data_IF_678471310968
#
_entry.id   IF_678471310968
#
_cell.length_a   1.000
_cell.length_b   1.000
_cell.length_c   1.000
_cell.angle_alpha   90.00
_cell.angle_beta   90.00
_cell.angle_gamma   90.00
#
_symmetry.space_group_name_H-M   'P 1'
#
loop_
_entity.id
_entity.type
_entity.pdbx_description
1 polymer ?
#
# COMPACT_ATOMS: atom_id res chain seq x y z
N UNK A 1 -1.35 19.46 -2.66
CA UNK A 1 -1.17 18.80 -1.30
C UNK A 1 0.17 19.10 -0.85
N UNK A 2 0.78 18.76 0.03
CA UNK A 2 1.98 18.60 0.32
C UNK A 2 3.06 17.18 -0.04
N UNK A 3 4.60 16.90 -0.75
CA UNK A 3 5.26 16.46 -1.49
C UNK A 3 5.05 14.91 -0.21
N UNK A 4 4.98 13.92 -0.73
CA UNK A 4 5.09 12.59 0.09
C UNK A 4 6.31 11.26 -0.31
N UNK A 5 6.75 10.93 0.09
CA UNK A 5 7.77 10.24 0.41
C UNK A 5 7.25 8.48 0.58
N UNK A 6 6.50 7.84 -0.46
CA UNK A 6 6.38 5.97 0.17
C UNK A 6 7.06 5.44 -0.15
N UNK A 7 7.33 4.08 0.53
CA UNK A 7 8.20 2.99 -0.10
C UNK A 7 7.59 1.94 0.40
N UNK A 8 7.54 0.85 -0.43
CA UNK A 8 7.14 -0.27 -0.36
C UNK A 8 8.47 -1.50 -0.40
N UNK A 9 8.42 -2.62 0.20
CA UNK A 9 9.22 -3.93 -0.03
C UNK A 9 8.59 -5.35 -0.08
N UNK A 10 9.03 -5.88 -0.72
CA UNK A 10 8.59 -7.09 -1.27
C UNK A 10 9.51 -8.30 -1.32
N UNK A 11 9.44 -9.16 -0.48
CA UNK A 11 10.60 -10.58 -0.38
C UNK A 11 9.78 -11.70 -1.04
N UNK A 12 10.57 -12.10 -2.08
CA UNK A 12 9.95 -13.72 -2.89
C UNK A 12 10.80 -14.44 -2.50
N UNK A 13 10.28 -16.01 -2.80
CA UNK A 13 11.24 -17.19 -2.03
C UNK A 13 10.38 -18.01 -3.20
N UNK A 14 11.53 -18.99 -4.23
CA UNK A 14 10.95 -19.79 -5.16
C UNK A 14 11.95 -21.13 -4.49
N UNK A 15 11.23 -22.41 -4.61
CA UNK A 15 12.41 -23.44 -4.67
C UNK A 15 12.87 -23.67 -5.17
N UNK A 16 13.71 -24.82 -5.77
CA UNK A 16 14.73 -24.55 -6.60
C UNK A 16 13.83 -25.57 -7.87
N UNK A 17 12.94 -26.49 -7.70
CA UNK A 17 11.84 -26.85 -8.75
C UNK A 17 11.25 -25.95 -9.70
N UNK A 18 10.66 -24.82 -9.10
CA UNK A 18 9.58 -24.09 -8.94
C UNK A 18 8.16 -24.18 -8.55
N UNK A 19 8.04 -25.52 -7.86
CA UNK A 19 6.55 -25.90 -7.35
C UNK A 19 5.70 -25.17 -6.48
N UNK A 20 6.67 -24.29 -5.72
CA UNK A 20 6.34 -23.64 -4.51
C UNK A 20 6.97 -22.26 -4.73
N UNK A 21 5.79 -21.08 -4.58
CA UNK A 21 6.28 -19.93 -4.26
C UNK A 21 5.72 -18.82 -3.24
N UNK A 22 6.82 -18.68 -2.47
CA UNK A 22 5.66 -17.77 -1.22
C UNK A 22 6.53 -16.44 -0.84
N UNK A 23 5.72 -15.14 -1.35
CA UNK A 23 6.02 -13.83 -0.92
C UNK A 23 5.47 -13.47 0.05
N UNK A 24 6.10 -12.07 0.61
CA UNK A 24 5.72 -11.18 1.78
C UNK A 24 5.99 -9.87 1.08
N UNK A 25 4.89 -8.91 1.24
CA UNK A 25 4.73 -7.67 0.60
C UNK A 25 4.52 -6.81 2.06
N UNK A 26 5.32 -5.43 2.30
CA UNK A 26 5.25 -4.77 3.20
C UNK A 26 5.05 -3.44 2.20
N UNK A 27 3.54 -2.54 2.11
CA UNK A 27 3.07 -1.04 1.69
C UNK A 27 3.62 -0.69 2.78
N UNK A 28 3.59 0.99 2.73
CA UNK A 28 4.18 1.88 3.47
C UNK A 28 4.86 1.77 4.14
N UNK A 29 6.14 1.25 4.25
CA UNK A 29 7.31 0.66 5.14
C UNK A 29 7.31 1.64 6.06
N UNK A 30 6.88 3.12 6.36
CA UNK A 30 7.47 4.03 7.05
C UNK A 30 6.26 4.48 7.98
N UNK A 31 5.08 3.66 7.85
CA UNK A 31 3.27 4.14 8.19
C UNK A 31 3.26 5.77 8.38
N UNK A 32 3.14 6.26 7.14
CA UNK A 32 3.27 7.25 6.61
C UNK A 32 1.35 7.67 6.81
N UNK A 33 1.14 8.59 7.82
CA UNK A 33 -0.34 9.22 7.62
C UNK A 33 -0.57 10.48 6.42
N UNK A 34 -1.39 9.53 4.89
CA UNK A 34 -1.25 10.43 4.09
C UNK A 34 -2.97 10.50 3.21
N UNK A 35 -2.92 11.53 2.71
CA UNK A 35 -4.79 11.50 1.74
C UNK A 35 -4.01 11.21 0.46
N UNK A 36 -4.95 9.88 -0.20
CA UNK A 36 -4.99 9.90 -1.58
C UNK A 36 -5.45 11.10 -2.60
N UNK A 37 -6.82 11.41 -2.55
CA UNK A 37 -7.36 12.80 -2.66
C UNK A 37 -7.74 13.89 -1.44
N UNK A 38 -8.46 15.20 -1.58
CA UNK A 38 -8.83 16.31 -0.62
C UNK A 38 -9.47 17.02 -1.79
N UNK A 39 -10.82 17.02 -1.79
CA UNK A 39 -11.90 17.84 -2.44
C UNK A 39 -11.78 19.09 -1.63
N UNK A 40 -11.59 20.52 -2.08
CA UNK A 40 -11.76 21.26 -1.86
C UNK A 40 -13.12 21.63 -1.97
N UNK A 41 -14.63 21.72 -1.09
CA UNK A 41 -15.50 21.96 -1.64
C UNK A 41 -15.98 23.12 -0.93
N UNK A 42 -15.39 23.60 0.31
CA UNK A 42 -15.25 25.06 0.58
C UNK A 42 -16.16 26.03 0.18
N UNK A 43 -16.50 26.65 -1.17
CA UNK A 43 -17.05 27.39 -1.63
C UNK A 43 -18.59 26.97 -2.06
N UNK A 44 -19.11 25.52 -1.99
CA UNK A 44 -20.29 25.35 -2.09
C UNK A 44 -21.01 24.70 -1.07
N UNK A 45 -20.08 23.58 0.13
CA UNK A 45 -20.66 23.68 1.01
C UNK A 45 -19.78 23.32 2.44
N UNK A 46 -18.68 24.91 2.39
CA UNK A 46 -18.59 24.91 3.88
C UNK A 46 -17.31 24.13 4.36
N UNK A 47 -16.99 22.64 3.43
CA UNK A 47 -16.10 21.33 3.85
C UNK A 47 -14.95 21.30 3.25
N UNK A 48 -13.85 20.46 3.70
CA UNK A 48 -13.14 20.11 3.15
C UNK A 48 -12.92 18.70 3.40
N UNK A 49 -13.23 17.54 2.51
CA UNK A 49 -13.63 16.39 2.68
C UNK A 49 -11.53 15.58 1.86
N UNK A 50 -11.51 14.49 2.35
CA UNK A 50 -10.06 13.46 2.09
C UNK A 50 -10.51 12.59 1.82
N UNK A 51 -9.64 11.58 1.11
CA UNK A 51 -9.70 10.13 1.31
C UNK A 51 -8.33 9.85 1.84
N UNK A 52 -8.17 9.41 3.08
CA UNK A 52 -7.12 8.76 3.45
C UNK A 52 -6.69 7.18 2.86
N UNK A 53 -5.10 7.38 2.75
CA UNK A 53 -4.56 6.46 1.93
C UNK A 53 -4.34 5.26 3.13
N UNK A 54 -3.70 4.12 2.63
CA UNK A 54 -4.04 2.80 3.49
C UNK A 54 -2.38 3.28 4.25
N UNK A 55 -3.17 2.77 5.95
CA UNK A 55 -2.03 2.79 6.52
C UNK A 55 -0.85 1.34 6.13
N UNK A 56 0.80 1.43 7.16
CA UNK A 56 1.21 -0.09 6.62
C UNK A 56 0.57 -1.38 6.58
N UNK A 57 0.51 -1.84 5.36
CA UNK A 57 -0.16 -2.80 5.47
C UNK A 57 0.74 -4.24 4.72
N UNK A 58 0.21 -5.43 5.21
CA UNK A 58 1.27 -6.59 5.24
C UNK A 58 0.05 -7.23 4.29
N UNK A 59 0.76 -8.52 3.25
CA UNK A 59 0.64 -9.58 2.48
C UNK A 59 1.44 -10.53 2.40
N UNK A 60 0.98 -11.64 2.52
CA UNK A 60 1.39 -13.00 2.52
C UNK A 60 0.86 -13.68 1.88
N UNK A 61 2.00 -14.30 0.29
CA UNK A 61 1.24 -15.29 -0.12
C UNK A 61 1.92 -16.58 -0.60
N UNK A 62 1.18 -17.80 -0.56
CA UNK A 62 1.95 -19.13 -1.10
C UNK A 62 1.16 -19.99 -2.51
N UNK A 63 2.15 -19.69 -3.05
CA UNK A 63 1.30 -20.64 -4.28
C UNK A 63 2.18 -21.69 -4.63
N UNK A 64 1.25 -22.93 -5.43
CA UNK A 64 1.98 -24.15 -5.49
C UNK A 64 1.94 -24.32 -6.56
N UNK A 65 2.23 -24.58 -7.82
CA UNK A 65 2.27 -25.13 -9.52
C UNK A 65 2.20 -26.40 -9.18
N UNK A 66 0.63 -27.37 -10.31
CA UNK A 66 1.18 -28.86 -10.01
C UNK A 66 1.08 -29.13 -11.49
#
# INVERSE_FOLDING_TARGET
MPGRFLANARLGWSDPEDKWTAALEVQNLFDKYYFMSVSDVTTSLGLVTGAPGLPRTWLASIERKF
#
